data_IF_434928501453
#
_entry.id   IF_434928501453
#
_cell.length_a   1.000
_cell.length_b   1.000
_cell.length_c   1.000
_cell.angle_alpha   90.00
_cell.angle_beta   90.00
_cell.angle_gamma   90.00
#
_symmetry.space_group_name_H-M   'P 1'
#
loop_
_entity.id
_entity.type
_entity.pdbx_description
1 polymer ?
#
# COMPACT_ATOMS: atom_id res chain seq x y z
N UNK A 1 33.43 41.18 -61.02
CA UNK A 1 34.09 41.18 -59.89
C UNK A 1 33.64 42.08 -59.14
N UNK A 2 34.21 41.59 -57.70
CA UNK A 2 34.09 41.91 -56.13
C UNK A 2 33.01 41.66 -55.47
N UNK A 3 33.88 40.39 -54.60
CA UNK A 3 32.97 39.81 -53.51
C UNK A 3 33.01 40.52 -52.20
N UNK A 4 31.23 40.07 -51.32
CA UNK A 4 31.82 40.17 -50.21
C UNK A 4 30.52 39.56 -49.43
N UNK A 5 31.28 38.32 -48.83
CA UNK A 5 30.88 37.31 -47.26
C UNK A 5 29.79 38.03 -46.67
N UNK A 6 28.96 37.68 -45.97
CA UNK A 6 28.90 37.23 -43.88
C UNK A 6 27.35 36.15 -44.06
N UNK A 7 27.71 35.03 -43.44
CA UNK A 7 26.86 34.00 -42.59
C UNK A 7 26.54 34.44 -42.01
N UNK A 8 25.54 34.23 -41.19
CA UNK A 8 24.45 33.87 -39.95
C UNK A 8 23.68 33.32 -39.92
N UNK A 9 24.18 31.94 -39.58
CA UNK A 9 23.36 30.64 -39.27
C UNK A 9 22.73 31.30 -37.85
N UNK A 10 21.51 31.51 -37.92
CA UNK A 10 20.81 31.91 -36.32
C UNK A 10 20.46 30.73 -36.05
N UNK A 11 21.46 29.55 -35.23
CA UNK A 11 20.64 28.47 -34.98
C UNK A 11 20.05 28.42 -33.51
N UNK A 12 18.69 28.68 -33.89
CA UNK A 12 17.56 28.83 -32.69
C UNK A 12 17.40 27.25 -32.32
N UNK A 13 17.71 27.02 -30.94
CA UNK A 13 17.83 25.86 -30.47
C UNK A 13 16.16 25.47 -30.18
N UNK A 14 15.79 24.69 -30.57
CA UNK A 14 14.47 23.48 -30.10
C UNK A 14 14.56 23.05 -28.93
N UNK A 15 14.00 24.32 -27.83
CA UNK A 15 14.29 22.96 -27.16
C UNK A 15 12.88 22.27 -27.07
N UNK A 16 12.99 21.08 -27.67
CA UNK A 16 11.84 20.00 -27.39
C UNK A 16 12.89 19.96 -25.59
N UNK A 17 11.27 20.08 -24.84
CA UNK A 17 11.17 19.93 -23.22
C UNK A 17 11.02 18.14 -23.89
N UNK A 18 11.97 17.50 -23.57
CA UNK A 18 11.95 16.13 -23.52
C UNK A 18 10.69 16.05 -22.05
N UNK A 19 9.52 15.71 -22.51
CA UNK A 19 8.84 14.90 -21.81
C UNK A 19 9.02 13.88 -20.58
N UNK A 20 9.70 14.84 -19.62
CA UNK A 20 9.76 13.82 -18.62
C UNK A 20 8.84 12.30 -18.64
N UNK A 21 9.53 10.73 -18.67
CA UNK A 21 8.44 9.74 -18.46
C UNK A 21 7.96 9.79 -17.18
N UNK A 22 6.59 10.29 -16.69
CA UNK A 22 5.55 10.28 -15.71
C UNK A 22 5.10 8.95 -15.14
N UNK A 23 5.79 8.71 -13.99
CA UNK A 23 5.49 7.72 -13.05
C UNK A 23 5.43 6.23 -13.56
N UNK A 24 6.93 5.87 -13.71
CA UNK A 24 6.97 4.70 -13.50
C UNK A 24 6.86 4.14 -11.84
N UNK A 25 6.18 3.51 -11.24
CA UNK A 25 5.96 2.95 -9.73
C UNK A 25 7.36 4.01 -8.61
N UNK A 26 7.10 5.46 -7.86
CA UNK A 26 7.46 5.38 -6.77
C UNK A 26 7.21 4.18 -5.85
N UNK A 27 8.11 3.72 -6.04
CA UNK A 27 8.39 2.80 -4.41
C UNK A 27 7.82 3.28 -3.51
N UNK A 28 6.47 2.91 -2.55
CA UNK A 28 6.33 3.70 -1.63
C UNK A 28 7.30 4.55 -0.58
N UNK A 29 8.00 5.32 -0.76
CA UNK A 29 9.22 5.75 -0.15
C UNK A 29 8.46 7.34 0.73
N UNK A 30 8.18 6.91 1.79
CA UNK A 30 7.75 7.76 2.83
C UNK A 30 7.67 7.09 4.65
N UNK A 31 7.60 7.96 5.38
CA UNK A 31 7.32 7.31 6.78
C UNK A 31 6.15 6.26 6.93
N UNK A 32 6.38 5.26 7.23
CA UNK A 32 5.08 4.59 7.54
C UNK A 32 4.44 4.65 9.31
N UNK A 33 3.39 4.82 9.74
CA UNK A 33 2.79 5.03 11.07
C UNK A 33 2.70 4.02 11.42
N UNK A 34 2.48 3.26 12.19
CA UNK A 34 1.64 2.20 12.84
C UNK A 34 1.17 2.96 14.19
N UNK A 35 -0.39 1.87 13.79
CA UNK A 35 -1.19 2.63 14.92
C UNK A 35 -2.01 0.85 15.45
N UNK A 36 -1.60 1.05 16.74
CA UNK A 36 -2.46 -0.37 17.04
C UNK A 36 -3.78 -0.01 17.92
N UNK A 37 -4.58 -1.19 17.77
CA UNK A 37 -5.45 -1.04 18.44
C UNK A 37 -5.91 -1.33 20.11
N UNK A 38 -4.64 -1.88 20.72
CA UNK A 38 -4.82 -2.40 22.16
C UNK A 38 -5.73 -2.71 23.02
N UNK A 39 -7.25 -3.06 21.97
CA UNK A 39 -8.24 -3.37 22.70
C UNK A 39 -9.14 -4.00 21.86
N UNK A 40 -10.01 -4.79 22.20
CA UNK A 40 -10.93 -5.74 21.25
C UNK A 40 -11.06 -7.14 21.33
N UNK A 41 -11.20 -7.66 20.21
CA UNK A 41 -10.93 -8.88 19.99
C UNK A 41 -9.56 -9.21 19.35
N UNK A 42 -9.46 -10.41 19.99
CA UNK A 42 -8.12 -10.91 19.40
C UNK A 42 -7.85 -11.87 19.25
N UNK A 43 -6.92 -12.26 18.41
CA UNK A 43 -6.06 -14.19 17.98
C UNK A 43 -5.14 -14.33 17.63
N UNK A 44 -4.83 -15.54 17.22
CA UNK A 44 -3.48 -16.22 17.60
C UNK A 44 -2.48 -15.43 15.79
N UNK A 45 -1.34 -15.58 16.06
CA UNK A 45 -0.42 -15.13 15.29
C UNK A 45 -0.50 -15.82 13.68
N UNK A 46 -0.27 -17.22 13.83
CA UNK A 46 -0.64 -17.87 13.17
C UNK A 46 -2.08 -17.54 11.84
N UNK A 47 -2.85 -17.21 12.89
CA UNK A 47 -4.58 -17.61 12.24
C UNK A 47 -4.09 -15.84 11.35
N UNK A 48 -4.06 -14.61 11.74
CA UNK A 48 -3.44 -13.96 10.97
C UNK A 48 -2.72 -14.02 9.82
N UNK A 49 -1.38 -14.41 10.18
CA UNK A 49 -0.37 -14.90 8.88
C UNK A 49 -1.33 -15.75 7.95
N UNK A 50 -1.78 -16.52 8.20
CA UNK A 50 -2.58 -17.65 7.11
C UNK A 50 -3.84 -16.68 6.34
N UNK A 51 -4.28 -15.69 7.02
CA UNK A 51 -5.24 -14.91 5.77
C UNK A 51 -4.86 -13.64 5.48
N UNK A 52 -3.60 -12.84 6.11
CA UNK A 52 -2.75 -12.60 5.02
C UNK A 52 -2.10 -13.10 4.17
N UNK A 53 -1.68 -14.11 4.01
CA UNK A 53 -0.88 -14.56 3.04
C UNK A 53 -1.87 -15.21 1.67
N UNK A 54 -3.26 -15.40 2.05
CA UNK A 54 -4.58 -16.05 1.52
C UNK A 54 -4.52 -13.91 0.36
N UNK A 55 -4.89 -13.21 1.19
CA UNK A 55 -5.37 -11.84 0.97
C UNK A 55 -4.17 -11.04 0.00
N UNK A 56 -2.87 -11.22 0.00
CA UNK A 56 -2.13 -10.44 -0.56
C UNK A 56 -1.65 -11.05 -1.61
N UNK A 57 -1.65 -13.10 -1.97
CA UNK A 57 -1.42 -13.95 -2.70
C UNK A 57 -2.66 -13.23 -3.87
N UNK A 58 -3.67 -13.59 -3.53
CA UNK A 58 -4.84 -13.50 -4.77
C UNK A 58 -4.86 -12.33 -5.30
N UNK A 59 -4.26 -11.04 -4.11
CA UNK A 59 -3.96 -9.68 -5.26
C UNK A 59 -3.39 -9.28 -5.85
N UNK A 60 -1.88 -9.94 -5.36
CA UNK A 60 -1.14 -9.84 -6.42
C UNK A 60 -0.71 -10.90 -8.09
N UNK A 61 -1.23 -12.26 -7.51
CA UNK A 61 -1.53 -13.13 -8.83
C UNK A 61 -2.78 -12.20 -9.67
N UNK A 62 -3.59 -11.75 -8.86
CA UNK A 62 -4.87 -11.53 -10.34
C UNK A 62 -4.37 -9.77 -10.95
N UNK A 63 -3.32 -9.17 -10.31
CA UNK A 63 -2.10 -7.63 -10.56
C UNK A 63 -3.55 -6.77 -10.45
N UNK A 64 -4.24 -6.68 -9.12
CA UNK A 64 -5.27 -5.67 -8.75
C UNK A 64 -4.50 -4.42 -8.29
N UNK A 65 -4.96 -3.38 -8.85
CA UNK A 65 -4.62 -2.22 -8.73
C UNK A 65 -5.44 -1.46 -8.15
N UNK A 66 -5.43 -0.13 -7.04
CA UNK A 66 -6.14 0.30 -6.05
C UNK A 66 -5.82 1.95 -6.14
N UNK A 67 -6.82 2.42 -6.96
CA UNK A 67 -6.89 4.35 -7.14
C UNK A 67 -7.17 4.80 -6.10
N UNK A 68 -6.94 6.34 -5.90
CA UNK A 68 -7.10 6.83 -4.75
C UNK A 68 -9.31 7.11 -4.29
N UNK A 69 -8.72 6.55 -2.62
CA UNK A 69 -10.17 6.65 -2.32
C UNK A 69 -10.76 5.08 -2.61
N UNK A 70 -10.32 4.35 -3.40
CA UNK A 70 -10.82 2.45 -2.96
C UNK A 70 -10.16 1.89 -1.85
N UNK A 71 -11.13 1.06 -1.69
CA UNK A 71 -10.88 -0.19 -1.27
C UNK A 71 -10.66 -2.07 -1.49
N UNK A 72 -9.74 -2.52 -1.00
CA UNK A 72 -9.82 -3.65 -1.46
C UNK A 72 -9.88 -4.49 -0.20
N UNK A 73 -10.62 -4.48 -0.13
CA UNK A 73 -11.41 -5.73 1.56
C UNK A 73 -11.66 -7.23 1.44
N UNK A 74 -11.60 -7.74 2.33
CA UNK A 74 -11.92 -9.41 2.46
C UNK A 74 -12.40 -9.77 4.23
N UNK A 75 -13.28 -10.15 4.59
CA UNK A 75 -13.82 -11.00 5.91
C UNK A 75 -12.99 -12.20 5.79
N UNK A 76 -12.49 -12.79 6.69
CA UNK A 76 -12.12 -14.33 6.76
C UNK A 76 -12.49 -15.05 7.96
N UNK A 77 -13.75 -15.75 8.24
CA UNK A 77 -14.57 -16.25 9.42
C UNK A 77 -13.72 -17.80 9.63
N UNK A 78 -13.66 -17.44 10.96
CA UNK A 78 -12.50 -18.46 11.44
C UNK A 78 -13.06 -18.93 13.15
N UNK A 79 -14.39 -19.95 12.64
CA UNK A 79 -15.48 -20.24 13.67
C UNK A 79 -15.35 -19.19 14.81
N UNK A 80 -15.18 -18.65 16.14
CA UNK A 80 -15.35 -17.35 16.79
C UNK A 80 -15.06 -16.00 16.68
N UNK A 81 -14.31 -16.04 15.46
CA UNK A 81 -13.15 -14.89 14.93
C UNK A 81 -13.38 -14.33 13.28
N UNK A 82 -13.81 -13.27 13.08
CA UNK A 82 -13.96 -12.52 11.76
C UNK A 82 -13.25 -11.47 11.41
N UNK A 83 -12.05 -12.03 10.71
CA UNK A 83 -10.88 -10.95 10.70
C UNK A 83 -10.88 -10.19 9.26
N UNK A 84 -10.90 -8.87 9.68
CA UNK A 84 -10.98 -7.87 8.67
C UNK A 84 -9.88 -7.49 7.54
N UNK A 85 -9.62 -7.89 6.78
CA UNK A 85 -8.07 -6.96 5.93
C UNK A 85 -8.58 -5.85 5.05
N UNK A 86 -7.73 -5.25 4.96
CA UNK A 86 -7.96 -3.71 4.02
C UNK A 86 -6.71 -3.14 3.30
N UNK A 87 -6.45 -3.07 2.52
CA UNK A 87 -6.10 -1.63 1.99
C UNK A 87 -6.68 -0.88 0.88
N UNK A 88 -6.24 0.47 0.96
CA UNK A 88 -6.82 2.12 0.78
C UNK A 88 -5.71 2.63 -0.03
N UNK A 89 -6.42 3.22 -0.97
CA UNK A 89 -5.48 4.05 -1.34
C UNK A 89 -5.83 5.85 -1.11
N UNK A 90 -4.77 6.32 -0.94
CA UNK A 90 -4.91 7.58 -0.10
C UNK A 90 -3.77 8.67 -0.98
N UNK A 91 -4.76 9.87 -0.62
CA UNK A 91 -3.75 11.36 -0.83
C UNK A 91 -3.24 11.62 -2.42
N UNK A 92 -4.51 11.29 -3.38
CA UNK A 92 -4.57 11.27 -5.00
C UNK A 92 -3.67 10.14 -5.37
N UNK A 93 -2.86 9.23 -4.66
CA UNK A 93 -2.25 7.89 -4.94
C UNK A 93 -2.81 6.75 -5.50
N UNK A 94 -2.31 6.18 -6.61
CA UNK A 94 -2.43 5.29 -7.20
C UNK A 94 -1.52 3.99 -7.50
N UNK A 95 -1.69 2.74 -6.66
CA UNK A 95 -1.38 1.74 -7.11
C UNK A 95 -1.54 0.23 -7.10
N UNK A 96 -0.07 -0.46 -7.11
CA UNK A 96 -0.46 -1.79 -7.34
C UNK A 96 -0.04 -2.98 -6.41
N UNK A 97 -1.26 -4.18 -6.16
CA UNK A 97 -0.42 -4.77 -5.04
C UNK A 97 0.94 -5.75 -5.36
N UNK A 98 2.02 -5.56 -4.57
CA UNK A 98 3.15 -5.69 -4.54
C UNK A 98 3.41 -6.78 -3.29
N UNK A 99 4.82 -7.17 -3.22
CA UNK A 99 5.36 -7.79 -2.19
C UNK A 99 5.44 -7.16 -0.51
N UNK A 100 5.31 -5.78 -0.81
CA UNK A 100 4.79 -5.03 0.97
C UNK A 100 3.71 -5.53 1.40
N UNK A 101 2.56 -5.66 0.85
CA UNK A 101 1.72 -6.17 1.13
C UNK A 101 1.71 -7.34 2.18
N UNK A 102 2.22 -8.21 2.39
CA UNK A 102 2.69 -9.02 3.52
C UNK A 102 3.05 -8.76 4.62
N UNK A 103 4.10 -7.64 4.66
CA UNK A 103 4.94 -7.06 5.06
C UNK A 103 4.44 -5.65 6.19
N UNK A 104 3.33 -4.84 5.61
CA UNK A 104 2.76 -3.91 6.15
C UNK A 104 1.83 -4.62 6.55
N UNK A 105 0.76 -5.35 6.46
CA UNK A 105 -0.34 -6.41 7.20
C UNK A 105 0.27 -6.55 8.47
N UNK A 106 1.34 -6.75 8.38
CA UNK A 106 2.06 -8.19 9.71
C UNK A 106 2.63 -7.01 10.52
N UNK A 107 2.90 -5.90 10.16
CA UNK A 107 3.51 -5.10 11.47
C UNK A 107 2.57 -4.40 12.40
N UNK A 108 0.98 -4.52 12.47
CA UNK A 108 0.05 -4.58 13.42
C UNK A 108 0.37 -5.80 14.31
N UNK A 109 0.66 -6.87 13.76
CA UNK A 109 0.74 -7.83 14.95
C UNK A 109 1.95 -8.44 15.33
N UNK A 110 3.33 -8.62 14.69
CA UNK A 110 4.45 -8.05 15.48
C UNK A 110 4.92 -7.16 16.26
N UNK A 111 4.67 -5.50 16.06
CA UNK A 111 4.82 -4.75 16.82
C UNK A 111 3.75 -4.24 17.57
N UNK A 112 2.39 -4.53 17.48
CA UNK A 112 1.36 -4.43 18.81
C UNK A 112 1.56 -5.35 19.72
N UNK A 113 1.19 -5.28 20.68
CA UNK A 113 1.13 -6.39 21.73
C UNK A 113 2.03 -7.74 22.08
N UNK A 114 3.44 -6.96 22.32
CA UNK A 114 4.35 -7.74 22.00
C UNK A 114 4.36 -8.89 23.17
N UNK A 115 5.24 -10.01 22.57
CA UNK A 115 5.95 -10.65 23.80
C UNK A 115 4.82 -11.71 24.07
N UNK A 116 3.75 -11.92 23.61
CA UNK A 116 2.72 -12.87 23.13
C UNK A 116 2.37 -13.70 21.72
N UNK A 117 2.29 -14.74 21.60
CA UNK A 117 2.01 -15.73 20.14
C UNK A 117 0.16 -15.37 20.46
N UNK A 118 -0.33 -15.35 20.84
CA UNK A 118 -1.55 -14.71 21.39
C UNK A 118 -1.91 -13.93 21.50
N UNK A 119 -3.42 -13.14 21.14
CA UNK A 119 -3.74 -11.89 21.92
C UNK A 119 -3.25 -10.68 21.44
N UNK A 120 -3.05 -10.78 19.50
CA UNK A 120 -3.28 -10.29 18.71
C UNK A 120 -4.59 -9.40 18.42
N UNK A 121 -4.35 -8.45 18.47
CA UNK A 121 -5.62 -7.34 18.50
C UNK A 121 -5.90 -6.18 16.93
N UNK A 122 -4.47 -6.67 16.52
CA UNK A 122 -3.97 -6.16 15.07
C UNK A 122 -4.11 -4.09 15.64
N UNK A 123 -4.46 -3.89 14.03
CA UNK A 123 -4.00 -2.37 13.89
C UNK A 123 -4.10 -1.84 12.08
N UNK A 124 -3.33 -1.09 12.26
CA UNK A 124 -3.15 -0.35 10.83
C UNK A 124 -1.60 0.34 10.44
N UNK A 125 -1.00 0.32 9.41
CA UNK A 125 0.17 0.73 8.86
C UNK A 125 -0.49 2.15 7.97
N UNK A 126 -0.39 2.97 8.31
CA UNK A 126 -0.53 4.20 6.94
C UNK A 126 1.02 4.85 6.49
N UNK A 127 0.93 4.96 5.26
CA UNK A 127 2.24 5.45 4.69
C UNK A 127 1.77 6.84 3.62
N UNK A 128 2.09 7.46 3.19
CA UNK A 128 1.74 8.97 2.34
C UNK A 128 0.35 8.16 1.33
N UNK A 129 0.83 6.93 0.56
CA UNK A 129 0.01 6.48 -0.54
C UNK A 129 -1.37 5.72 -0.25
N UNK A 130 -1.57 4.99 1.41
CA UNK A 130 -2.08 3.66 1.85
C UNK A 130 -2.12 3.58 2.88
N UNK A 131 -3.37 3.53 3.81
CA UNK A 131 -3.39 2.69 4.87
C UNK A 131 -3.86 0.97 4.40
N UNK A 132 -3.06 -0.12 5.34
CA UNK A 132 -3.13 -1.16 5.13
C UNK A 132 -3.56 -1.78 6.81
N UNK A 133 -4.44 -2.45 7.18
CA UNK A 133 -5.68 -2.80 8.25
C UNK A 133 -5.66 -4.16 8.30
N UNK A 134 -5.25 -4.38 9.52
CA UNK A 134 -5.41 -6.17 9.58
C UNK A 134 -6.40 -6.11 11.33
N UNK A 135 -7.66 -6.57 11.24
CA UNK A 135 -8.39 -6.60 12.31
C UNK A 135 -8.96 -7.58 12.61
N UNK A 136 -9.00 -8.41 13.75
CA UNK A 136 -9.75 -9.55 14.19
C UNK A 136 -10.85 -9.35 14.86
N UNK A 137 -11.28 -8.42 14.78
CA UNK A 137 -12.38 -7.65 15.97
C UNK A 137 -13.79 -7.42 15.45
N UNK A 138 -13.63 -7.48 13.88
CA UNK A 138 -15.00 -6.45 12.80
C UNK A 138 -15.94 -6.93 13.51
N UNK A 139 -16.67 -8.70 13.95
CA UNK A 139 -18.06 -8.88 13.83
C UNK A 139 -18.61 -8.45 12.66
N UNK A 140 -18.17 -8.51 11.53
CA UNK A 140 -18.83 -7.67 10.33
C UNK A 140 -19.47 -6.67 10.27
N UNK A 141 -19.10 -5.21 11.00
CA UNK A 141 -19.57 -4.55 11.57
C UNK A 141 -18.11 -3.73 11.06
N UNK A 142 -17.68 -3.29 10.23
CA UNK A 142 -17.21 -2.18 9.53
C UNK A 142 -17.53 -0.62 10.27
N UNK A 143 -16.95 -0.09 10.75
CA UNK A 143 -17.03 1.73 11.23
C UNK A 143 -16.55 2.24 10.29
#
# INVERSE_FOLDING_TARGET
MKFSTIVAVALSFLTSVLALPQVEQEKRYGAEALTCYNAGTSTSVDILNSVIDDFCKINIDNGTSVSNGEVVQRNYDYGDVTIYLSATALNGCSWKFDDNCGRLLRRPISECNEGQDSGKQGGYVTDLCAQWRTDPGSNGNML
#
